data_IF_190145924282
#
_entry.id   IF_190145924282
#
_cell.length_a   1.000
_cell.length_b   1.000
_cell.length_c   1.000
_cell.angle_alpha   90.00
_cell.angle_beta   90.00
_cell.angle_gamma   90.00
#
_symmetry.space_group_name_H-M   'P 1'
#
loop_
_entity.id
_entity.type
_entity.pdbx_description
1 polymer ?
#
# COMPACT_ATOMS: atom_id res chain seq x y z
N UNK A 1 -3.06 -4.90 -7.75
CA UNK A 1 -1.43 -4.93 -7.34
C UNK A 1 -0.91 -5.74 -8.07
N UNK A 2 0.59 -6.09 -8.53
CA UNK A 2 1.00 -7.00 -9.07
C UNK A 2 1.54 -8.21 -8.32
N UNK A 3 1.22 -9.45 -8.18
CA UNK A 3 1.71 -10.63 -7.40
C UNK A 3 2.85 -10.75 -7.47
N UNK A 4 3.82 -10.52 -5.65
CA UNK A 4 5.04 -10.58 -5.41
C UNK A 4 5.84 -12.36 -5.66
N UNK A 5 5.12 -12.66 -6.04
CA UNK A 5 5.33 -14.21 -6.41
C UNK A 5 5.60 -14.71 -7.65
N UNK A 6 4.78 -14.06 -8.77
CA UNK A 6 5.09 -14.21 -10.37
C UNK A 6 5.67 -13.48 -11.20
N UNK A 7 6.04 -13.53 -12.06
CA UNK A 7 7.24 -12.57 -12.54
C UNK A 7 6.95 -11.25 -13.29
N UNK A 8 7.35 -9.88 -12.87
CA UNK A 8 6.81 -8.72 -12.66
C UNK A 8 6.31 -8.22 -13.95
N UNK A 9 7.18 -8.72 -15.12
CA UNK A 9 6.81 -8.14 -15.96
C UNK A 9 5.50 -9.07 -16.97
N UNK A 10 5.12 -9.81 -16.82
CA UNK A 10 4.32 -11.20 -16.97
C UNK A 10 2.89 -10.85 -16.76
N UNK A 11 2.91 -10.07 -14.95
CA UNK A 11 1.50 -8.97 -14.01
C UNK A 11 1.60 -8.34 -14.87
N UNK A 12 2.70 -7.21 -15.36
CA UNK A 12 2.02 -5.92 -15.61
C UNK A 12 1.10 -6.14 -17.20
N UNK A 13 1.78 -7.13 -18.16
CA UNK A 13 1.29 -7.11 -19.12
C UNK A 13 -0.23 -8.01 -18.94
N UNK A 14 -0.31 -9.02 -17.87
CA UNK A 14 -1.83 -9.23 -17.83
C UNK A 14 -2.55 -8.50 -16.74
N UNK A 15 -2.00 -7.40 -15.68
CA UNK A 15 -2.92 -6.08 -14.99
C UNK A 15 -3.35 -5.41 -16.82
N UNK A 16 -2.51 -5.19 -17.35
CA UNK A 16 -3.15 -4.09 -18.94
C UNK A 16 -4.00 -4.82 -19.54
N UNK A 17 -4.07 -6.50 -20.42
CA UNK A 17 -4.74 -7.24 -20.72
C UNK A 17 -6.12 -7.42 -19.94
N UNK A 18 -6.00 -7.28 -18.54
CA UNK A 18 -7.33 -7.36 -17.43
C UNK A 18 -8.32 -5.64 -17.75
N UNK A 19 -7.60 -4.85 -18.48
CA UNK A 19 -8.03 -3.67 -18.81
C UNK A 19 -7.96 -2.63 -17.10
N UNK A 20 -6.68 -2.69 -16.33
CA UNK A 20 -6.50 -1.42 -15.03
C UNK A 20 -6.05 -0.50 -16.35
N UNK A 21 -5.88 0.54 -15.27
CA UNK A 21 -5.18 1.43 -15.70
C UNK A 21 -3.97 1.94 -15.06
N UNK A 22 -3.60 1.04 -13.85
CA UNK A 22 -2.63 1.01 -13.54
C UNK A 22 -1.83 0.00 -12.78
N UNK A 23 -0.73 -0.09 -12.47
CA UNK A 23 -0.47 -1.43 -11.54
C UNK A 23 0.17 -0.24 -10.30
N UNK A 24 -0.30 -0.76 -8.90
CA UNK A 24 0.11 -0.87 -7.67
C UNK A 24 1.65 -1.88 -7.58
N UNK A 25 2.74 -1.20 -7.85
CA UNK A 25 4.12 -1.73 -8.59
C UNK A 25 5.01 -2.51 -6.91
N UNK A 26 4.68 -3.63 -6.71
CA UNK A 26 5.93 -3.93 -6.03
C UNK A 26 7.33 -4.44 -6.41
N UNK A 27 8.14 -4.09 -5.95
CA UNK A 27 9.49 -4.54 -6.19
C UNK A 27 10.36 -5.52 -5.56
N UNK A 28 9.74 -6.73 -5.42
CA UNK A 28 10.54 -7.43 -4.49
C UNK A 28 10.92 -8.92 -4.96
N UNK A 29 11.49 -9.96 -4.03
CA UNK A 29 11.63 -11.26 -4.40
C UNK A 29 10.33 -12.21 -4.24
N UNK A 30 10.40 -13.17 -4.51
CA UNK A 30 10.75 -13.39 -6.28
C UNK A 30 10.43 -13.23 -7.03
N UNK A 31 9.74 -12.72 -7.42
CA UNK A 31 8.93 -12.18 -8.63
C UNK A 31 9.58 -10.81 -9.56
N UNK A 32 10.21 -9.68 -8.62
CA UNK A 32 10.53 -8.58 -9.42
C UNK A 32 11.97 -8.10 -8.95
N UNK A 33 12.65 -8.87 -8.21
CA UNK A 33 14.20 -8.75 -7.56
C UNK A 33 15.23 -9.64 -8.01
N UNK A 34 16.25 -9.19 -8.38
CA UNK A 34 16.85 -8.08 -9.30
C UNK A 34 15.54 -8.21 -10.44
N UNK A 35 15.59 -7.05 -10.66
CA UNK A 35 14.72 -6.36 -11.71
C UNK A 35 15.74 -5.61 -13.15
N UNK A 36 14.98 -6.01 -14.66
CA UNK A 36 15.94 -5.49 -15.42
C UNK A 36 15.37 -3.74 -15.44
N UNK A 37 15.52 -2.83 -15.60
CA UNK A 37 15.49 -1.66 -15.26
C UNK A 37 14.76 -0.62 -16.38
N UNK A 38 15.95 -1.70 -17.89
CA UNK A 38 15.27 -1.23 -19.07
C UNK A 38 14.07 -2.13 -19.46
N UNK A 39 14.04 -3.17 -19.05
CA UNK A 39 13.01 -4.16 -19.47
C UNK A 39 11.41 -3.51 -18.68
N UNK A 40 11.60 -2.92 -17.62
CA UNK A 40 10.65 -2.10 -16.78
C UNK A 40 9.99 -1.78 -17.58
N UNK A 41 10.46 -0.19 -18.04
CA UNK A 41 10.56 1.05 -18.74
C UNK A 41 9.49 0.54 -19.73
N UNK A 42 10.27 -0.71 -20.69
CA UNK A 42 10.01 -1.41 -22.03
C UNK A 42 8.08 -1.43 -21.65
N UNK A 43 8.01 -2.21 -20.93
CA UNK A 43 6.54 -2.72 -20.77
C UNK A 43 6.04 -1.66 -20.29
N UNK A 44 6.06 -1.16 -19.04
CA UNK A 44 5.44 0.21 -19.30
C UNK A 44 5.01 1.20 -20.24
N UNK A 45 6.03 1.39 -21.75
CA UNK A 45 5.64 1.82 -22.48
C UNK A 45 4.64 1.41 -23.16
N UNK A 46 5.11 -0.25 -23.79
CA UNK A 46 4.42 -1.13 -24.23
C UNK A 46 2.52 -1.09 -23.99
N UNK A 47 2.54 -0.97 -22.34
CA UNK A 47 1.25 -1.32 -21.77
C UNK A 47 0.33 0.21 -21.59
N UNK A 48 0.86 1.14 -21.34
CA UNK A 48 0.55 2.43 -20.98
C UNK A 48 -0.11 2.95 -19.89
N UNK A 49 0.39 1.83 -19.00
CA UNK A 49 -0.23 1.76 -17.39
C UNK A 49 0.18 2.80 -16.57
N UNK A 50 -0.37 3.49 -15.67
CA UNK A 50 -0.01 4.37 -14.79
C UNK A 50 0.94 3.25 -13.53
N UNK A 51 1.80 3.69 -12.34
CA UNK A 51 2.10 3.65 -11.49
C UNK A 51 1.83 4.00 -9.95
N UNK A 52 1.57 3.00 -9.07
CA UNK A 52 1.99 3.68 -7.75
C UNK A 52 2.90 2.51 -7.60
N UNK A 53 3.88 3.16 -6.57
CA UNK A 53 4.82 2.86 -5.86
C UNK A 53 4.57 1.87 -4.54
N UNK A 54 4.87 0.68 -4.38
CA UNK A 54 4.88 -0.14 -3.17
C UNK A 54 6.31 -0.69 -3.13
N UNK A 55 6.78 -0.20 -1.49
CA UNK A 55 7.62 -1.10 -1.11
C UNK A 55 7.52 -2.61 -0.21
N UNK A 56 8.89 -3.05 -0.66
CA UNK A 56 8.60 -4.17 -0.12
C UNK A 56 8.13 -4.40 1.38
N UNK A 57 7.25 -5.57 1.77
CA UNK A 57 6.45 -5.65 3.26
C UNK A 57 7.06 -5.52 4.34
N UNK A 58 8.31 -5.99 4.29
CA UNK A 58 8.96 -6.23 5.46
C UNK A 58 10.19 -5.53 5.44
N UNK A 59 10.59 -4.33 5.11
CA UNK A 59 11.36 -3.51 5.18
C UNK A 59 11.74 -3.32 6.83
N UNK A 60 12.76 -3.63 7.51
CA UNK A 60 13.17 -2.72 8.89
C UNK A 60 13.27 -1.45 9.20
N UNK A 61 12.86 -0.87 8.90
CA UNK A 61 12.58 0.50 8.66
C UNK A 61 12.73 1.76 9.77
N UNK A 62 12.13 0.76 11.09
CA UNK A 62 12.20 0.98 12.93
C UNK A 62 13.10 -0.04 13.49
N UNK A 63 13.84 -0.85 12.73
CA UNK A 63 14.49 -2.15 13.72
C UNK A 63 15.60 -1.29 14.74
N UNK A 64 15.37 -2.20 15.93
CA UNK A 64 16.42 -1.12 16.90
C UNK A 64 18.13 -1.41 16.69
N UNK A 65 18.81 -2.19 15.64
CA UNK A 65 19.80 -2.24 14.71
C UNK A 65 19.88 -1.51 13.81
N UNK A 66 20.82 0.15 13.83
CA UNK A 66 20.91 1.29 12.86
C UNK A 66 21.23 0.39 11.51
N UNK A 67 22.42 -0.40 11.87
CA UNK A 67 22.45 -0.95 10.11
C UNK A 67 21.59 -1.61 9.63
N UNK A 68 20.40 -2.26 10.15
CA UNK A 68 19.30 -2.77 9.25
C UNK A 68 18.70 -1.20 8.59
N UNK A 69 18.51 -0.47 9.73
CA UNK A 69 17.34 0.68 9.41
C UNK A 69 18.40 1.36 7.89
N UNK A 70 19.62 1.37 8.13
CA UNK A 70 20.65 2.15 6.75
C UNK A 70 20.29 1.64 5.74
N UNK A 71 20.16 0.15 5.76
CA UNK A 71 19.85 -1.44 4.63
C UNK A 71 18.79 -0.71 4.11
N UNK A 72 17.30 -0.64 4.84
CA UNK A 72 16.09 -0.44 4.86
C UNK A 72 15.70 0.61 3.65
N UNK A 73 16.72 1.84 4.54
CA UNK A 73 16.75 2.80 3.69
C UNK A 73 16.91 2.94 2.38
N UNK A 74 18.53 2.53 2.37
CA UNK A 74 18.82 2.38 0.67
C UNK A 74 18.18 1.77 -0.25
N UNK A 75 17.68 0.70 0.46
CA UNK A 75 16.23 -0.13 -0.17
C UNK A 75 15.55 0.17 -0.86
N UNK A 76 14.62 1.39 0.51
CA UNK A 76 13.71 2.69 -0.09
C UNK A 76 13.96 3.16 -1.20
N UNK A 77 15.20 3.75 -0.67
CA UNK A 77 15.54 4.66 -2.12
C UNK A 77 16.20 4.30 -3.86
N UNK A 78 16.62 3.41 -3.59
CA UNK A 78 16.74 2.37 -5.27
C UNK A 78 15.15 2.29 -5.66
N UNK A 79 14.18 1.83 -4.15
CA UNK A 79 12.76 1.85 -5.31
C UNK A 79 11.93 2.62 -5.61
N UNK A 80 12.56 3.85 -4.78
CA UNK A 80 11.77 5.05 -5.28
C UNK A 80 12.23 5.24 -6.68
N UNK A 81 13.87 5.07 -6.80
CA UNK A 81 14.77 5.61 -7.99
C UNK A 81 13.83 5.07 -9.46
N UNK A 82 13.31 3.78 -9.21
CA UNK A 82 12.93 3.04 -9.89
C UNK A 82 11.61 3.81 -10.27
N UNK A 83 10.53 3.94 -9.10
CA UNK A 83 9.30 4.30 -9.85
C UNK A 83 9.09 5.63 -10.24
N UNK A 84 10.15 6.53 -9.46
CA UNK A 84 10.07 7.70 -9.93
C UNK A 84 10.71 7.86 -12.06
N UNK A 85 11.44 6.92 -12.11
CA UNK A 85 11.83 6.92 -13.69
C UNK A 85 10.49 6.25 -14.51
N UNK A 86 9.68 5.77 -13.65
CA UNK A 86 8.26 4.65 -14.42
C UNK A 86 7.15 6.19 -14.28
N UNK A 87 7.16 7.23 -13.84
CA UNK A 87 6.65 8.32 -13.69
C UNK A 87 5.53 8.24 -12.81
N UNK A 88 5.77 7.23 -11.38
CA UNK A 88 5.18 7.41 -9.80
C UNK A 88 4.69 8.75 -9.56
N UNK A 89 3.82 9.04 -8.36
CA UNK A 89 3.93 10.46 -8.02
C UNK A 89 3.90 9.92 -6.66
N UNK A 90 3.44 8.84 -5.70
CA UNK A 90 3.11 8.52 -4.79
C UNK A 90 4.01 6.85 -4.82
N UNK A 91 4.55 6.63 -3.13
CA UNK A 91 5.03 5.04 -2.59
C UNK A 91 4.91 4.81 -1.58
N UNK A 92 4.21 3.66 -1.61
CA UNK A 92 3.75 3.45 -0.07
C UNK A 92 4.75 2.47 0.96
N UNK A 93 4.66 2.99 2.03
CA UNK A 93 5.71 2.10 2.94
C UNK A 93 4.63 1.54 4.44
N UNK A 94 4.86 0.23 4.92
CA UNK A 94 4.01 -0.20 5.43
C UNK A 94 5.38 -0.09 6.90
N UNK A 95 4.43 0.32 8.01
CA UNK A 95 5.10 0.59 9.54
C UNK A 95 6.12 -0.89 10.14
N UNK A 96 6.61 -0.93 10.34
CA UNK A 96 7.40 -2.03 11.10
C UNK A 96 6.91 -2.28 12.44
N UNK A 97 6.55 -3.48 12.23
CA UNK A 97 5.95 -4.11 13.24
C UNK A 97 7.05 -4.68 14.28
N UNK A 98 7.96 -4.40 14.83
CA UNK A 98 9.26 -5.19 15.80
C UNK A 98 8.44 -5.87 16.73
N UNK A 99 9.05 -7.19 16.94
CA UNK A 99 8.76 -8.29 17.86
C UNK A 99 8.17 -7.73 19.08
N UNK A 100 7.06 -8.92 19.69
CA UNK A 100 6.29 -8.01 21.15
C UNK A 100 6.82 -7.99 22.15
N UNK A 101 8.76 -7.99 21.95
CA UNK A 101 9.66 -8.16 23.31
C UNK A 101 9.84 -6.74 23.39
N UNK A 102 9.48 -5.48 22.23
CA UNK A 102 10.27 -4.58 22.07
C UNK A 102 8.97 -3.28 23.11
N UNK A 103 9.46 -2.33 23.95
CA UNK A 103 8.28 -1.47 24.16
C UNK A 103 7.79 -0.65 23.53
N UNK A 104 6.22 -0.84 23.58
CA UNK A 104 5.39 -0.27 22.15
C UNK A 104 5.92 0.98 22.07
N UNK A 105 6.42 1.98 23.20
CA UNK A 105 6.76 3.27 22.72
C UNK A 105 7.52 3.38 21.78
N UNK A 106 8.56 2.31 21.61
CA UNK A 106 9.84 2.48 21.23
C UNK A 106 9.83 2.46 19.54
N UNK A 107 8.54 1.24 19.50
CA UNK A 107 8.42 1.04 18.49
C UNK A 107 7.77 1.96 17.48
N UNK A 108 7.06 2.38 18.13
CA UNK A 108 6.45 3.80 17.86
C UNK A 108 7.31 4.84 17.00
N UNK A 109 7.88 5.28 18.52
CA UNK A 109 9.15 6.47 17.83
C UNK A 109 10.32 6.12 17.00
N UNK A 110 10.37 4.90 16.88
CA UNK A 110 10.94 3.87 15.30
C UNK A 110 10.92 4.77 14.10
N UNK A 111 9.23 4.67 13.90
CA UNK A 111 8.71 4.23 12.99
C UNK A 111 8.27 5.60 12.64
N UNK A 112 7.80 6.41 13.39
CA UNK A 112 7.94 8.13 13.37
C UNK A 112 9.27 8.44 13.11
N UNK A 113 10.39 8.07 13.76
CA UNK A 113 11.86 8.61 13.17
C UNK A 113 11.86 8.27 11.48
N UNK A 114 11.51 6.99 11.03
CA UNK A 114 11.81 6.36 10.00
C UNK A 114 10.61 7.29 9.03
N UNK A 115 9.48 7.83 9.59
CA UNK A 115 8.55 8.50 8.40
C UNK A 115 9.64 9.56 8.00
N UNK A 116 10.28 10.46 8.65
CA UNK A 116 10.62 11.78 8.76
C UNK A 116 12.02 11.42 7.16
N UNK A 117 12.68 10.58 7.80
CA UNK A 117 13.40 10.42 6.99
C UNK A 117 13.26 9.40 5.88
N UNK A 118 12.46 8.91 5.75
CA UNK A 118 11.82 8.48 4.03
C UNK A 118 10.97 9.13 3.67
N UNK A 119 10.17 10.29 4.32
CA UNK A 119 9.66 11.58 3.61
C UNK A 119 10.37 12.56 2.22
N UNK A 120 12.05 12.87 3.45
CA UNK A 120 12.76 12.94 2.32
C UNK A 120 13.47 12.61 1.14
N UNK A 121 13.72 11.71 1.58
CA UNK A 121 13.99 10.43 0.58
C UNK A 121 12.99 10.57 -0.69
N UNK A 122 11.72 10.30 -0.20
CA UNK A 122 10.63 10.06 -1.55
C UNK A 122 10.55 11.75 -1.97
N UNK A 123 10.73 12.42 -1.20
CA UNK A 123 10.73 13.88 -1.90
C UNK A 123 11.35 14.48 -2.42
N UNK A 124 12.88 13.89 -2.09
CA UNK A 124 13.73 14.65 -3.33
C UNK A 124 13.65 13.63 -4.66
N UNK A 125 12.76 12.78 -4.85
CA UNK A 125 12.27 11.96 -6.33
C UNK A 125 11.15 12.51 -6.60
N UNK A 126 10.18 13.64 -6.42
CA UNK A 126 9.05 13.92 -6.47
C UNK A 126 8.25 13.09 -5.83
N UNK A 127 8.46 11.96 -4.91
CA UNK A 127 7.39 11.02 -4.77
C UNK A 127 6.56 11.58 -2.95
N UNK A 128 5.32 11.29 -3.26
CA UNK A 128 4.77 11.34 -1.77
C UNK A 128 4.65 10.29 -0.98
N UNK A 129 5.42 9.98 0.02
CA UNK A 129 5.24 8.89 0.77
C UNK A 129 4.05 8.93 1.72
N UNK A 130 3.38 7.33 1.73
CA UNK A 130 2.65 7.35 1.85
C UNK A 130 2.19 5.64 3.28
N UNK A 131 2.14 5.99 4.17
CA UNK A 131 1.94 4.60 5.34
C UNK A 131 0.51 4.10 5.39
N UNK A 132 0.92 2.66 5.58
CA UNK A 132 -0.14 2.26 5.45
C UNK A 132 -0.61 1.38 6.58
N UNK A 133 -2.16 1.03 7.02
CA UNK A 133 -2.57 0.94 8.16
C UNK A 133 -2.38 -1.01 8.03
N UNK A 134 -1.63 -1.29 8.96
CA UNK A 134 -1.40 -2.53 9.46
C UNK A 134 -2.77 -3.07 10.56
N UNK A 135 -3.60 -4.19 10.28
CA UNK A 135 -3.91 -5.07 11.28
C UNK A 135 -3.52 -4.93 12.99
N UNK A 136 -1.39 -5.72 12.70
CA UNK A 136 -1.44 -5.87 13.44
C UNK A 136 -0.53 -4.55 14.22
N UNK A 137 -0.52 -3.47 13.77
CA UNK A 137 0.21 -2.43 14.11
C UNK A 137 -0.01 -1.68 15.29
N UNK A 138 -1.04 -1.41 15.74
CA UNK A 138 -1.94 -0.74 16.66
C UNK A 138 -3.08 0.18 16.57
N UNK A 139 -3.54 0.84 17.51
CA UNK A 139 -4.83 1.65 17.67
C UNK A 139 -4.58 2.63 16.67
N UNK A 140 -5.74 3.29 16.55
CA UNK A 140 -5.40 4.20 15.46
C UNK A 140 -4.35 5.65 16.44
N UNK A 141 -4.44 5.57 17.34
CA UNK A 141 -3.70 7.00 18.18
C UNK A 141 -2.37 6.65 17.82
N UNK A 142 -1.88 5.19 17.96
CA UNK A 142 -0.37 4.52 17.37
C UNK A 142 -0.26 5.26 15.83
N UNK A 143 -1.32 5.02 15.07
CA UNK A 143 -0.96 5.06 14.03
C UNK A 143 -0.77 6.67 13.14
N UNK A 144 -1.75 7.34 14.43
CA UNK A 144 -1.31 9.15 14.04
C UNK A 144 0.01 9.30 14.60
N UNK A 145 0.58 9.01 15.57
CA UNK A 145 1.78 9.39 16.18
C UNK A 145 2.86 9.39 15.32
N UNK A 146 2.97 8.08 14.31
CA UNK A 146 3.92 7.96 13.03
C UNK A 146 3.31 8.69 11.80
N UNK A 147 2.46 8.94 11.35
CA UNK A 147 1.51 9.74 10.86
C UNK A 147 2.29 11.13 10.92
N UNK A 148 1.60 11.59 11.95
CA UNK A 148 1.80 13.30 12.57
C UNK A 148 3.53 13.40 12.86
N UNK A 149 4.41 12.43 12.97
CA UNK A 149 5.87 12.55 12.57
C UNK A 149 6.11 13.70 11.19
N UNK A 150 5.12 13.62 9.98
CA UNK A 150 5.83 14.14 9.01
C UNK A 150 4.47 14.48 7.96
N UNK A 151 3.93 16.03 8.10
CA UNK A 151 3.10 16.79 7.22
C UNK A 151 2.58 15.96 5.93
N UNK A 152 3.74 15.62 5.33
CA UNK A 152 3.95 15.46 3.75
C UNK A 152 3.45 14.06 3.89
N UNK A 153 3.88 13.07 5.01
CA UNK A 153 3.16 11.48 4.71
C UNK A 153 1.57 11.44 4.82
N UNK A 154 1.30 11.05 3.28
CA UNK A 154 -0.33 10.64 3.05
C UNK A 154 -0.86 9.27 4.17
N UNK A 155 -1.48 9.32 4.09
CA UNK A 155 -2.76 7.86 4.41
C UNK A 155 -3.36 6.95 3.38
N UNK A 156 -2.39 5.40 3.40
CA UNK A 156 -2.76 4.50 2.79
C UNK A 156 -3.54 4.06 3.60
N UNK A 157 -4.95 3.88 3.47
CA UNK A 157 -6.19 2.26 3.66
C UNK A 157 -5.91 1.36 2.83
N UNK A 158 -5.50 0.43 3.88
CA UNK A 158 -6.05 -0.81 3.44
C UNK A 158 -7.25 -1.27 3.91
N UNK A 159 -8.54 -1.47 3.49
CA UNK A 159 -9.67 -1.71 3.79
C UNK A 159 -9.85 -3.19 4.76
N UNK A 160 -9.13 -4.61 4.04
CA UNK A 160 -8.69 -5.72 4.64
C UNK A 160 -7.79 -5.77 5.91
N UNK A 161 -7.00 -4.76 5.74
CA UNK A 161 -6.44 -4.28 7.14
C UNK A 161 -7.13 -4.19 8.13
N UNK A 162 -8.05 -2.75 8.00
CA UNK A 162 -8.77 -2.43 8.65
C UNK A 162 -10.33 -3.35 9.43
N UNK A 163 -10.30 -4.51 8.70
CA UNK A 163 -11.01 -5.32 9.27
C UNK A 163 -10.75 -6.41 10.10
N UNK A 164 -9.53 -6.56 10.15
CA UNK A 164 -8.41 -7.63 11.18
C UNK A 164 -8.61 -6.83 12.57
N UNK A 165 -9.34 -8.22 13.45
CA UNK A 165 -9.58 -7.88 14.65
C UNK A 165 -10.39 -6.83 15.37
N UNK A 166 -11.65 -6.69 14.45
CA UNK A 166 -13.06 -5.62 14.41
C UNK A 166 -12.94 -4.67 13.44
N UNK A 167 -13.68 -3.51 13.38
CA UNK A 167 -13.79 -2.50 11.92
C UNK A 167 -13.77 -1.52 12.59
N UNK A 168 -12.05 -0.99 12.25
CA UNK A 168 -12.06 -0.25 12.64
C UNK A 168 -11.69 1.58 11.64
N UNK A 169 -12.96 1.01 10.06
CA UNK A 169 -12.17 1.51 9.03
C UNK A 169 -12.90 3.04 9.61
N UNK A 170 -14.14 3.35 10.55
CA UNK A 170 -14.72 4.63 10.56
C UNK A 170 -13.85 5.62 11.59
N UNK A 171 -13.09 5.02 12.08
CA UNK A 171 -12.41 5.40 13.55
C UNK A 171 -11.08 5.99 12.29
N UNK A 172 -10.50 5.19 11.06
CA UNK A 172 -9.33 5.55 10.60
C UNK A 172 -9.63 6.53 9.43
N UNK A 173 -10.64 6.42 9.33
CA UNK A 173 -11.27 7.46 8.31
C UNK A 173 -11.50 8.86 8.93
N UNK A 174 -12.15 8.89 10.14
CA UNK A 174 -12.36 10.05 11.30
C UNK A 174 -11.17 10.82 11.76
N UNK A 175 -10.20 10.17 11.80
CA UNK A 175 -8.64 10.35 11.91
C UNK A 175 -8.06 10.79 11.07
N UNK A 176 -8.28 9.69 9.68
CA UNK A 176 -6.78 10.52 8.45
C UNK A 176 -7.88 10.41 7.45
N UNK A 177 -8.84 10.80 7.18
CA UNK A 177 -9.75 10.73 5.60
C UNK A 177 -9.22 12.10 4.97
N UNK A 178 -8.97 13.02 5.35
CA UNK A 178 -8.31 14.64 5.07
C UNK A 178 -7.21 13.93 4.57
N UNK A 179 -6.12 13.12 4.97
CA UNK A 179 -4.83 12.99 4.44
C UNK A 179 -4.95 11.56 3.22
N UNK A 180 -5.86 11.00 2.90
CA UNK A 180 -5.91 9.29 2.51
C UNK A 180 -5.55 9.70 1.07
N UNK A 181 -4.25 9.09 0.59
CA UNK A 181 -3.87 9.63 -0.68
C UNK A 181 -3.90 7.89 -1.14
N UNK A 182 -4.10 6.98 -0.82
CA UNK A 182 -4.50 5.66 -1.42
C UNK A 182 -5.30 4.65 -0.84
N UNK A 183 -6.09 3.86 -1.51
CA UNK A 183 -7.06 2.64 -0.98
C UNK A 183 -6.81 1.28 -1.71
N UNK A 184 -6.27 0.33 -0.35
CA UNK A 184 -6.13 -1.07 -1.17
C UNK A 184 -7.06 -1.30 -0.78
N UNK A 185 -7.89 -2.78 -1.32
CA UNK A 185 -8.99 -3.22 -1.23
C UNK A 185 -9.17 -4.70 -1.23
N UNK A 186 -9.17 -5.27 -0.60
CA UNK A 186 -9.44 -7.13 -0.64
C UNK A 186 -10.57 -7.44 0.67
N UNK A 187 -11.23 -8.95 0.24
CA UNK A 187 -11.53 -9.21 1.53
C UNK A 187 -11.17 -10.34 2.46
N UNK A 188 -11.67 -10.19 3.51
CA UNK A 188 -11.58 -11.79 4.66
C UNK A 188 -12.24 -12.15 5.73
N UNK A 189 -12.45 -12.75 6.58
CA UNK A 189 -13.18 -13.29 7.56
C UNK A 189 -13.01 -12.24 8.93
N UNK A 190 -11.90 -11.34 8.97
CA UNK A 190 -11.59 -10.63 10.21
C UNK A 190 -10.51 -11.34 11.12
N UNK A 191 -10.06 -12.30 10.82
CA UNK A 191 -9.27 -12.98 11.58
C UNK A 191 -7.24 -12.99 11.02
N UNK A 192 -7.45 -13.28 9.70
CA UNK A 192 -6.66 -13.57 8.86
C UNK A 192 -6.43 -12.70 7.34
N UNK A 193 -5.59 -12.06 7.21
CA UNK A 193 -4.82 -11.29 5.89
C UNK A 193 -4.73 -12.30 4.71
N UNK A 194 -6.14 -12.61 4.13
CA UNK A 194 -6.41 -13.51 3.34
C UNK A 194 -6.54 -12.97 1.69
N UNK A 195 -6.54 -11.60 1.27
CA UNK A 195 -6.63 -11.24 0.32
C UNK A 195 -7.93 -12.03 -0.49
N UNK A 196 -8.75 -12.13 0.53
CA UNK A 196 -9.91 -12.86 -0.31
C UNK A 196 -10.62 -11.72 -1.57
N UNK A 197 -10.86 -12.56 -2.97
CA UNK A 197 -12.05 -11.68 -3.91
C UNK A 197 -12.77 -10.95 -3.15
N UNK A 198 -13.42 -9.73 -3.63
CA UNK A 198 -14.59 -8.63 -3.04
C UNK A 198 -15.64 -9.50 -2.96
N UNK A 199 -17.01 -9.47 -1.62
CA UNK A 199 -17.56 -10.22 -1.77
C UNK A 199 -17.25 -11.53 -1.26
N UNK A 200 -16.33 -12.47 -1.15
CA UNK A 200 -15.91 -13.59 -0.90
C UNK A 200 -15.47 -13.88 0.76
N UNK A 201 -15.65 -12.67 1.43
CA UNK A 201 -15.42 -12.55 2.94
C UNK A 201 -16.34 -12.11 3.64
N UNK A 202 -16.38 -10.96 4.62
CA UNK A 202 -17.72 -10.61 5.66
C UNK A 202 -17.40 -9.00 5.41
N UNK A 203 -16.64 -8.42 4.76
CA UNK A 203 -16.32 -6.72 4.65
C UNK A 203 -18.03 -6.61 3.91
N UNK A 204 -18.41 -5.18 4.48
CA UNK A 204 -19.83 -4.97 3.82
C UNK A 204 -19.31 -3.64 2.72
N UNK A 205 -19.05 -4.22 1.42
CA UNK A 205 -18.79 -3.32 0.24
C UNK A 205 -19.44 -2.03 -0.02
N UNK A 206 -20.35 -1.82 0.16
CA UNK A 206 -21.35 -0.58 0.17
C UNK A 206 -20.79 0.57 1.27
N UNK A 207 -20.90 -0.60 2.33
CA UNK A 207 -20.66 0.66 3.83
C UNK A 207 -19.34 1.21 3.08
N UNK A 208 -18.18 0.55 3.30
CA UNK A 208 -17.34 1.09 2.51
C UNK A 208 -17.18 1.88 1.53
N UNK A 209 -17.75 1.33 0.66
CA UNK A 209 -17.89 2.63 -0.38
C UNK A 209 -18.40 4.50 -0.25
N UNK A 210 -19.62 4.11 0.61
CA UNK A 210 -20.16 5.34 1.29
C UNK A 210 -18.90 5.89 1.91
N UNK A 211 -18.65 4.98 3.21
CA UNK A 211 -17.92 5.43 4.00
C UNK A 211 -16.25 6.63 3.55
N UNK A 212 -15.92 5.41 2.39
CA UNK A 212 -14.22 6.38 1.73
C UNK A 212 -14.96 7.44 0.64
N UNK A 213 -15.98 7.45 0.19
CA UNK A 213 -16.95 8.96 -0.66
C UNK A 213 -17.18 9.70 0.42
N UNK A 214 -17.68 9.94 1.44
CA UNK A 214 -17.90 10.48 2.53
C UNK A 214 -16.66 11.46 2.85
N UNK A 215 -15.37 11.02 2.78
CA UNK A 215 -14.39 11.79 2.64
C UNK A 215 -14.07 12.79 1.45
N UNK A 216 -14.70 12.50 0.81
CA UNK A 216 -14.23 13.81 -0.58
C UNK A 216 -12.98 12.97 -1.21
N UNK A 217 -12.47 11.57 -0.99
CA UNK A 217 -11.69 10.72 -1.72
C UNK A 217 -12.03 10.71 -3.04
N UNK A 218 -11.35 10.92 -4.63
CA UNK A 218 -11.59 10.81 -5.51
C UNK A 218 -10.22 10.19 -6.40
N UNK A 219 -9.53 9.02 -5.49
CA UNK A 219 -8.24 9.08 -5.95
C UNK A 219 -8.52 7.70 -6.57
N UNK A 220 -6.99 7.14 -6.79
CA UNK A 220 -6.68 5.70 -7.45
C UNK A 220 -7.30 4.72 -6.21
N UNK A 221 -7.81 3.61 -6.31
CA UNK A 221 -8.49 2.49 -5.69
C UNK A 221 -7.72 1.18 -6.32
N UNK A 222 -6.70 0.26 -5.45
CA UNK A 222 -5.98 -1.05 -5.82
C UNK A 222 -6.79 -2.39 -5.73
N UNK A 223 -7.27 -3.31 -6.74
CA UNK A 223 -7.69 -4.72 -6.05
C UNK A 223 -6.65 -5.49 -5.79
N UNK A 224 -6.10 -5.43 -4.06
CA UNK A 224 -5.53 -6.27 -4.40
C UNK A 224 -5.29 -8.02 -3.48
N UNK A 225 -6.34 -8.65 -4.77
CA UNK A 225 -6.31 -9.86 -5.14
C UNK A 225 -5.89 -10.62 -6.25
N UNK A 226 -4.42 -11.24 -5.66
CA UNK A 226 -3.42 -11.96 -6.03
C UNK A 226 -4.01 -13.05 -7.77
N UNK A 227 -4.96 -13.81 -7.27
CA UNK A 227 -5.32 -14.54 -8.56
C UNK A 227 -5.95 -14.09 -9.64
N UNK A 228 -5.74 -13.63 -10.59
CA UNK A 228 -5.78 -13.02 -11.72
C UNK A 228 -7.37 -13.59 -12.25
N UNK A 229 -8.35 -14.65 -12.09
CA UNK A 229 -9.66 -14.28 -12.96
C UNK A 229 -10.66 -13.73 -11.64
N UNK A 230 -10.26 -13.50 -10.67
CA UNK A 230 -10.82 -13.25 -9.58
C UNK A 230 -10.58 -11.29 -9.33
N UNK A 231 -8.95 -10.93 -9.34
CA UNK A 231 -9.15 -9.59 -10.06
C UNK A 231 -10.08 -8.69 -10.70
N UNK A 232 -10.09 -8.99 -11.53
CA UNK A 232 -11.14 -8.28 -12.44
C UNK A 232 -12.45 -8.73 -12.16
N UNK A 233 -12.57 -9.26 -11.56
CA UNK A 233 -14.55 -9.59 -10.97
C UNK A 233 -14.31 -8.57 -10.19
N UNK A 234 -13.49 -8.51 -9.23
CA UNK A 234 -13.10 -7.68 -8.28
C UNK A 234 -13.27 -6.28 -8.62
N UNK A 235 -13.05 -5.91 -9.26
CA UNK A 235 -12.47 -4.47 -10.06
C UNK A 235 -14.11 -4.16 -10.41
N UNK A 236 -14.98 -5.04 -11.04
CA UNK A 236 -16.24 -4.85 -11.43
C UNK A 236 -17.40 -4.46 -10.69
N UNK A 237 -17.17 -5.51 -9.68
CA UNK A 237 -18.20 -5.20 -8.25
C UNK A 237 -17.58 -3.79 -7.60
N UNK A 238 -16.43 -3.76 -7.59
CA UNK A 238 -16.16 -2.28 -6.91
C UNK A 238 -16.76 -1.22 -7.38
N UNK A 239 -16.48 -1.18 -9.06
CA UNK A 239 -17.36 -0.16 -9.69
C UNK A 239 -18.39 -0.15 -9.74
N UNK A 240 -19.30 -1.42 -9.67
CA UNK A 240 -20.91 -1.33 -9.47
C UNK A 240 -21.09 -0.87 -8.17
N UNK A 241 -20.64 -0.84 -7.12
CA UNK A 241 -20.78 -0.43 -5.86
C UNK A 241 -20.39 1.05 -6.07
N UNK A 242 -19.73 1.65 -6.16
CA UNK A 242 -18.82 3.03 -6.62
C UNK A 242 -19.96 3.57 -7.35
N UNK A 243 -20.67 3.36 -8.29
CA UNK A 243 -21.49 3.74 -9.19
C UNK A 243 -22.49 4.17 -8.84
N UNK A 244 -23.24 3.31 -7.83
CA UNK A 244 -24.58 2.89 -7.12
C UNK A 244 -24.82 4.01 -5.70
N UNK A 245 -23.50 3.91 -5.41
CA UNK A 245 -23.54 4.99 -4.23
C UNK A 245 -23.61 6.18 -4.58
#
# INVERSE_FOLDING_TARGET
MNNPFAPVLDEIRAISDDGFEFVDLTLEPPGAWPVDPDALRDVFSETGLGVVGHTAFFLPIASPYPELRAAARELFARSCDAFHELGADRVNVHPDTVTRTYPRAEVIAGNADAMRELAEVAAARELRLMLENLGQFGSVEDLARVLDADDRVGFHLDVGHAHLGGERLPALLEAFGDRLAHVHVHDNFGSDDLHLPLGAGRISWPDVVDAVRGTGYDGTVTIEVFARPYRAASARLWREWWNAA
#
